data_IF_402414844128
#
_entry.id   IF_402414844128
#
_cell.length_a   1.000
_cell.length_b   1.000
_cell.length_c   1.000
_cell.angle_alpha   90.00
_cell.angle_beta   90.00
_cell.angle_gamma   90.00
#
_symmetry.space_group_name_H-M   'P 1'
#
loop_
_entity.id
_entity.type
_entity.pdbx_description
1 polymer ?
#
# COMPACT_ATOMS: atom_id res chain seq x y z
N UNK A 1 9.71 17.10 -6.84
CA UNK A 1 8.19 17.15 -5.84
C UNK A 1 8.17 15.41 -6.18
N UNK A 2 7.38 14.49 -5.01
CA UNK A 2 7.56 13.02 -4.94
C UNK A 2 6.09 13.12 -5.83
N UNK A 3 6.16 11.80 -6.89
CA UNK A 3 5.18 11.77 -7.63
C UNK A 3 4.85 10.30 -7.70
N UNK A 4 3.50 9.66 -8.03
CA UNK A 4 3.17 8.63 -8.47
C UNK A 4 2.48 8.25 -9.81
N UNK A 5 3.12 7.50 -10.53
CA UNK A 5 2.62 7.23 -12.15
C UNK A 5 1.76 6.16 -11.70
N UNK A 6 0.62 5.52 -12.27
CA UNK A 6 0.18 4.78 -12.43
C UNK A 6 0.05 4.54 -14.56
N UNK A 7 0.49 3.39 -14.57
CA UNK A 7 0.63 2.68 -15.86
C UNK A 7 -0.34 1.72 -15.87
N UNK A 8 -1.00 1.40 -15.95
CA UNK A 8 -1.99 -0.03 -16.81
C UNK A 8 -2.00 -0.53 -17.52
N UNK A 9 -2.47 -1.86 -17.67
CA UNK A 9 -2.79 -2.79 -18.80
C UNK A 9 -2.69 -2.08 -20.08
N UNK A 10 -3.53 -0.87 -20.24
CA UNK A 10 -3.95 0.01 -21.71
C UNK A 10 -2.84 0.72 -22.00
N UNK A 11 -1.83 0.81 -21.48
CA UNK A 11 -0.47 1.77 -21.60
C UNK A 11 -0.78 3.66 -21.40
N UNK A 12 -2.15 3.92 -21.07
CA UNK A 12 -2.16 5.16 -20.27
C UNK A 12 -1.29 5.31 -18.98
N UNK A 13 -1.03 6.90 -18.76
CA UNK A 13 -0.29 7.05 -17.60
C UNK A 13 -0.98 8.47 -17.15
N UNK A 14 -1.41 8.28 -15.90
CA UNK A 14 -1.85 9.23 -14.93
C UNK A 14 -1.58 9.47 -13.70
N UNK A 15 -1.20 11.14 -13.80
CA UNK A 15 -0.64 10.91 -11.95
C UNK A 15 -1.73 10.69 -11.08
N UNK A 16 -1.35 10.15 -9.72
CA UNK A 16 -2.44 9.94 -8.65
C UNK A 16 -1.88 10.32 -7.37
N UNK A 17 -2.27 11.17 -6.40
CA UNK A 17 -1.93 10.73 -4.68
C UNK A 17 -1.26 9.71 -4.33
N UNK A 18 -1.86 8.65 -4.58
CA UNK A 18 -1.65 6.93 -4.62
C UNK A 18 -2.10 6.07 -5.55
N UNK A 19 -1.48 5.00 -5.16
CA UNK A 19 -1.59 3.98 -6.43
C UNK A 19 -2.30 3.20 -6.01
N UNK A 20 -3.19 2.04 -5.89
CA UNK A 20 -3.03 0.47 -5.85
C UNK A 20 -3.15 -0.62 -7.19
N UNK A 21 -2.87 -1.65 -6.96
CA UNK A 21 -3.10 -2.59 -8.17
C UNK A 21 -2.34 -3.95 -7.91
N UNK A 22 -2.27 -4.62 -8.45
CA UNK A 22 -2.60 -6.44 -9.16
C UNK A 22 -3.74 -6.85 -8.89
N UNK A 23 -3.67 -8.19 -8.13
CA UNK A 23 -4.87 -9.06 -7.61
C UNK A 23 -5.73 -8.63 -6.78
N UNK A 24 -5.11 -8.41 -5.47
CA UNK A 24 -5.65 -8.23 -4.41
C UNK A 24 -6.08 -6.71 -4.12
N UNK A 25 -5.45 -5.86 -5.29
CA UNK A 25 -6.27 -4.37 -5.20
C UNK A 25 -7.83 -4.17 -5.18
N UNK A 26 -8.31 -5.18 -5.33
CA UNK A 26 -9.92 -5.19 -6.11
C UNK A 26 -10.44 -5.54 -4.39
N UNK A 27 -10.25 -5.56 -3.33
CA UNK A 27 -11.03 -6.31 -1.92
C UNK A 27 -10.53 -4.74 -1.11
N UNK A 28 -9.47 -3.61 -1.49
CA UNK A 28 -8.91 -2.73 -0.35
C UNK A 28 -9.57 -1.32 -1.15
N UNK A 29 -10.10 -1.14 -1.92
CA UNK A 29 -10.64 0.14 -2.79
C UNK A 29 -11.63 0.82 -1.36
N UNK A 30 -12.68 0.07 -1.19
CA UNK A 30 -13.23 1.01 0.31
C UNK A 30 -12.53 1.45 1.47
N UNK A 31 -11.29 0.80 2.16
CA UNK A 31 -10.58 0.52 2.87
C UNK A 31 -9.94 2.27 2.07
N UNK A 32 -9.08 1.98 1.04
CA UNK A 32 -8.18 3.17 0.94
C UNK A 32 -8.91 4.73 0.20
N UNK A 33 -9.75 4.27 0.08
CA UNK A 33 -10.54 5.93 0.00
C UNK A 33 -10.82 6.48 0.81
N UNK A 34 -11.68 5.79 2.18
CA UNK A 34 -11.81 6.42 3.41
C UNK A 34 -10.52 6.35 3.89
N UNK A 35 -9.50 6.07 4.35
CA UNK A 35 -8.55 6.06 4.93
C UNK A 35 -7.56 6.92 4.64
N UNK A 36 -6.84 7.12 3.36
CA UNK A 36 -6.49 8.29 2.77
C UNK A 36 -6.90 9.46 3.17
N UNK A 37 -5.79 10.49 3.36
CA UNK A 37 -5.96 11.98 4.00
C UNK A 37 -4.72 12.38 2.98
N UNK A 38 -4.77 13.90 2.39
CA UNK A 38 -4.02 14.66 2.10
C UNK A 38 -3.25 14.71 2.52
N UNK A 39 -1.46 14.95 2.54
CA UNK A 39 -0.47 15.70 3.67
C UNK A 39 -0.35 14.76 4.76
N UNK A 40 -0.60 13.58 4.58
CA UNK A 40 0.16 12.26 5.55
C UNK A 40 1.26 12.35 5.56
N UNK A 41 2.09 12.30 6.81
CA UNK A 41 3.39 11.96 7.33
C UNK A 41 3.83 10.96 6.79
N UNK A 42 5.18 10.70 6.95
CA UNK A 42 5.84 9.61 6.28
C UNK A 42 5.39 8.61 7.08
N UNK A 43 5.26 8.37 8.59
CA UNK A 43 4.56 7.49 9.45
C UNK A 43 3.42 6.75 9.36
N UNK A 44 2.47 7.96 8.92
CA UNK A 44 1.26 7.55 8.28
C UNK A 44 0.90 7.16 7.20
N UNK A 45 1.67 7.29 6.10
CA UNK A 45 1.56 6.81 4.59
C UNK A 45 2.41 5.04 4.67
N UNK A 46 3.43 5.15 6.02
CA UNK A 46 3.69 3.78 6.07
C UNK A 46 2.87 2.77 6.72
N UNK A 47 1.83 3.25 7.84
CA UNK A 47 1.19 2.94 8.17
C UNK A 47 -0.11 2.57 7.43
N UNK A 48 -0.72 3.65 6.68
CA UNK A 48 -1.35 3.22 5.74
C UNK A 48 -1.34 2.16 4.72
N UNK A 49 -0.13 2.28 4.12
CA UNK A 49 0.48 1.16 3.46
C UNK A 49 0.42 -0.85 3.92
N UNK A 50 0.87 -0.54 5.00
CA UNK A 50 0.52 -1.21 5.83
C UNK A 50 -0.50 -2.46 5.94
N UNK A 51 -1.61 -0.92 5.99
CA UNK A 51 -2.47 -2.02 6.60
C UNK A 51 -3.70 -2.61 4.99
N UNK A 52 -3.41 -0.93 4.32
CA UNK A 52 -3.87 -1.67 2.86
C UNK A 52 -3.50 -3.01 2.65
N UNK A 53 -2.05 -3.17 2.76
CA UNK A 53 -1.14 -4.47 2.21
C UNK A 53 -2.20 -5.94 2.83
N UNK A 54 -2.15 -5.38 4.15
CA UNK A 54 -2.34 -6.60 5.00
C UNK A 54 -3.66 -6.74 5.07
N UNK A 55 -4.46 -6.16 4.59
CA UNK A 55 -6.24 -6.28 4.48
C UNK A 55 -6.62 -7.04 3.04
N UNK A 56 -5.47 -6.79 1.74
CA UNK A 56 -5.67 -7.50 0.65
C UNK A 56 -4.90 -9.10 0.87
N UNK A 57 -4.08 -9.16 1.65
CA UNK A 57 -3.37 -10.60 1.86
C UNK A 57 -4.11 -11.67 2.63
N UNK A 58 -5.31 -10.65 3.47
CA UNK A 58 -6.33 -11.36 3.85
C UNK A 58 -7.49 -12.37 3.32
N UNK A 59 -7.52 -11.54 1.95
CA UNK A 59 -8.77 -11.79 1.25
C UNK A 59 -8.43 -12.56 -0.01
N UNK A 60 -6.95 -12.12 -0.48
CA UNK A 60 -6.52 -12.54 -2.41
C UNK A 60 -5.58 -13.67 -2.02
N UNK A 61 -6.58 -14.83 -2.75
CA UNK A 61 -5.51 -16.10 -2.27
C UNK A 61 -4.35 -15.98 -3.25
N UNK A 62 -3.74 -15.28 -4.39
CA UNK A 62 -2.92 -14.87 -5.02
C UNK A 62 -1.85 -13.81 -4.32
N UNK A 63 -2.18 -13.34 -3.25
CA UNK A 63 -1.60 -12.14 -2.55
C UNK A 63 -0.95 -12.75 -1.09
N UNK A 64 0.44 -12.62 -0.32
CA UNK A 64 0.88 -13.24 0.89
C UNK A 64 2.03 -13.36 1.31
N UNK A 65 2.44 -13.71 2.15
CA UNK A 65 3.65 -13.83 2.67
C UNK A 65 4.16 -12.85 3.68
N UNK A 66 5.18 -11.40 3.35
CA UNK A 66 5.50 -10.16 4.08
C UNK A 66 4.69 -9.23 3.46
N UNK A 67 5.14 -8.22 4.13
CA UNK A 67 4.91 -6.44 3.44
C UNK A 67 6.86 -6.14 3.10
N UNK A 68 6.83 -5.91 1.75
CA UNK A 68 8.20 -4.94 1.69
C UNK A 68 7.71 -3.11 1.63
N UNK A 69 8.14 -2.32 2.33
CA UNK A 69 8.24 -0.95 2.45
C UNK A 69 9.51 -0.05 1.76
N UNK A 70 9.44 0.71 1.30
CA UNK A 70 10.80 1.98 0.47
C UNK A 70 9.92 3.09 0.92
N UNK A 71 10.76 3.99 1.87
CA UNK A 71 10.10 5.39 2.03
C UNK A 71 11.19 6.48 1.57
N UNK A 72 11.24 6.61 0.07
CA UNK A 72 11.69 7.71 -0.54
C UNK A 72 11.75 9.13 -0.45
N UNK A 73 12.58 10.00 -0.20
CA UNK A 73 12.94 10.86 0.81
C UNK A 73 14.43 11.81 -0.15
N UNK A 74 14.30 13.12 0.28
CA UNK A 74 15.66 13.74 -0.43
C UNK A 74 16.96 13.18 0.39
N UNK A 75 16.41 12.26 1.36
CA UNK A 75 18.09 12.08 2.68
C UNK A 75 17.92 10.46 1.89
N UNK A 76 17.44 9.99 0.97
CA UNK A 76 17.93 8.57 0.55
C UNK A 76 16.39 7.50 0.45
N UNK A 77 16.62 6.41 0.53
CA UNK A 77 15.79 5.01 0.67
C UNK A 77 15.92 4.59 2.01
N UNK A 78 14.98 4.34 2.92
CA UNK A 78 14.71 3.41 3.92
C UNK A 78 13.76 2.47 3.40
N UNK A 79 14.11 1.70 3.88
CA UNK A 79 13.78 0.01 3.78
C UNK A 79 12.82 -1.08 5.12
N UNK A 80 11.67 -1.34 4.89
CA UNK A 80 11.26 -2.06 6.39
C UNK A 80 10.79 -3.32 5.61
N UNK A 81 10.90 -4.40 6.23
CA UNK A 81 10.11 -5.44 6.11
C UNK A 81 9.14 -5.59 7.40
N UNK A 82 8.09 -6.20 6.67
CA UNK A 82 6.88 -6.96 8.19
C UNK A 82 6.64 -7.86 7.98
N UNK A 83 7.12 -8.58 8.68
CA UNK A 83 7.03 -10.44 8.66
C UNK A 83 5.75 -10.74 8.83
N UNK A 84 5.29 -12.08 8.46
CA UNK A 84 3.97 -12.23 8.22
C UNK A 84 3.07 -12.38 9.26
N UNK A 85 4.19 -12.57 10.61
CA UNK A 85 4.09 -12.76 12.25
C UNK A 85 3.44 -10.84 12.93
N UNK A 86 4.14 -10.50 11.94
CA UNK A 86 3.78 -8.75 12.56
C UNK A 86 3.16 -8.14 11.95
N UNK A 87 2.45 -8.57 10.85
CA UNK A 87 1.24 -7.88 10.02
C UNK A 87 -0.39 -7.42 10.84
N UNK A 88 -0.29 -6.25 10.79
CA UNK A 88 -1.81 -5.91 10.91
C UNK A 88 -2.68 -6.45 10.94
N UNK A 89 -3.43 -7.26 12.27
CA UNK A 89 -4.62 -8.00 12.12
C UNK A 89 -5.24 -7.25 11.73
N UNK A 90 -6.71 -7.63 11.57
CA UNK A 90 -8.25 -6.45 11.53
C UNK A 90 -9.09 -7.63 12.05
N UNK A 91 -8.89 -8.87 12.09
CA UNK A 91 -9.79 -10.20 12.37
C UNK A 91 -8.89 -11.24 13.27
N UNK A 92 -10.32 -10.80 14.07
CA UNK A 92 -9.83 -11.81 15.44
C UNK A 92 -9.77 -13.84 14.89
N UNK A 93 -9.70 -13.93 13.75
CA UNK A 93 -9.48 -15.46 13.69
C UNK A 93 -7.79 -16.09 13.34
#
# INVERSE_FOLDING_TARGET
PFQVYSVPMGGMMVRQPFSIGGSGSSYIYGFVDVSYKPGMSKEECLTFTANALSLAMDRDGSSGGVIRLAAITKDGVERKVILGNDLPRFSSV
#
